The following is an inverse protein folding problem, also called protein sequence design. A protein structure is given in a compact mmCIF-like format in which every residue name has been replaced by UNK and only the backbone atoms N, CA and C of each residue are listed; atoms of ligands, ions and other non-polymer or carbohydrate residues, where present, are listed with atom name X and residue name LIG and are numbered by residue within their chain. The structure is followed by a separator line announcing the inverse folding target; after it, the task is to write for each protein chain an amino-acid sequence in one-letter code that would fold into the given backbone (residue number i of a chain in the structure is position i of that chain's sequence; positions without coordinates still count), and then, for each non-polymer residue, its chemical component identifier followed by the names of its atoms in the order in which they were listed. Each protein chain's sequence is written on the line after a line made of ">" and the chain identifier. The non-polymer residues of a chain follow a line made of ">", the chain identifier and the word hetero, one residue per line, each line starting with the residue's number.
data_IF_356121378349
#
_entry.id   IF_356121378349
#
_cell.length_a   1.000
_cell.length_b   1.000
_cell.length_c   1.000
_cell.angle_alpha   90.00
_cell.angle_beta   90.00
_cell.angle_gamma   90.00
#
_symmetry.space_group_name_H-M   'P 1'
#
loop_
_entity.id
_entity.type
_entity.pdbx_description
1 polymer ?
#
# COMPACT_ATOMS: atom_id res chain seq x y z
N UNK A 1 -2.28 -19.49 17.64
CA UNK A 1 -1.73 -17.88 17.16
C UNK A 1 -1.25 -17.12 18.52
N UNK A 2 0.23 -17.13 18.75
CA UNK A 2 0.34 -16.48 19.99
C UNK A 2 -0.14 -14.99 19.55
N UNK A 3 -1.08 -14.74 20.61
CA UNK A 3 -1.78 -13.27 20.87
C UNK A 3 -0.59 -11.97 20.26
N UNK A 4 -0.54 -11.91 19.33
CA UNK A 4 0.19 -10.67 18.43
C UNK A 4 0.22 -9.29 19.34
N UNK A 5 -1.79 -9.08 19.36
CA UNK A 5 -1.63 -8.01 20.36
C UNK A 5 -1.58 -7.79 21.53
N UNK A 6 -1.04 -8.96 22.75
CA UNK A 6 -0.97 -8.84 24.05
C UNK A 6 0.38 -8.39 24.21
N UNK A 7 -0.16 -7.89 25.97
CA UNK A 7 1.15 -6.95 26.53
C UNK A 7 2.67 -7.55 25.99
N UNK A 8 3.15 -8.33 25.90
CA UNK A 8 4.29 -9.02 25.34
C UNK A 8 4.24 -9.81 24.16
N UNK A 9 3.18 -9.34 22.94
CA UNK A 9 3.19 -10.18 22.19
C UNK A 9 4.09 -9.21 20.63
N UNK A 10 3.74 -9.94 19.42
CA UNK A 10 4.65 -9.20 18.48
C UNK A 10 4.76 -7.89 18.01
N UNK A 11 3.98 -7.48 18.37
CA UNK A 11 3.45 -6.09 18.15
C UNK A 11 3.67 -5.17 19.25
N UNK A 12 3.67 -5.77 20.24
CA UNK A 12 4.67 -4.89 21.75
C UNK A 12 5.68 -4.77 21.44
N UNK A 13 6.64 -5.77 21.20
CA UNK A 13 8.08 -5.75 21.24
C UNK A 13 8.64 -5.14 19.97
N UNK A 14 7.97 -4.88 18.62
CA UNK A 14 8.15 -3.99 17.79
C UNK A 14 8.03 -2.48 17.67
N UNK A 15 6.81 -2.28 18.06
CA UNK A 15 6.27 -0.96 18.20
C UNK A 15 6.44 -0.34 19.27
N UNK A 16 7.25 0.78 19.30
CA UNK A 16 7.56 1.60 20.48
C UNK A 16 5.93 2.54 20.64
N UNK A 17 5.64 2.40 22.25
CA UNK A 17 4.28 2.67 22.53
C UNK A 17 3.05 2.74 21.91
N UNK A 18 3.06 0.95 21.32
CA UNK A 18 2.27 0.46 21.30
C UNK A 18 1.38 0.20 22.70
N UNK A 19 -0.20 0.01 22.38
CA UNK A 19 -0.90 -0.73 23.80
C UNK A 19 -1.55 -1.47 23.28
N UNK A 20 -1.80 -2.31 23.66
CA UNK A 20 -2.56 -3.40 24.16
C UNK A 20 -4.27 -3.04 23.91
N UNK A 21 -5.08 -3.54 22.69
CA UNK A 21 -5.95 -2.89 23.01
C UNK A 21 -7.35 -4.06 22.86
N UNK A 22 -8.12 -4.76 24.04
CA UNK A 22 -9.48 -5.15 23.86
C UNK A 22 -10.11 -5.56 22.09
N UNK A 23 -10.33 -4.57 21.51
CA UNK A 23 -11.24 -4.01 20.67
C UNK A 23 -10.69 -4.66 19.21
N UNK A 24 -9.30 -4.21 19.46
CA UNK A 24 -8.06 -4.77 18.38
C UNK A 24 -8.16 -6.21 18.71
N UNK A 25 -7.81 -7.18 19.37
CA UNK A 25 -7.81 -8.10 19.83
C UNK A 25 -8.83 -9.16 18.82
N UNK A 26 -10.14 -8.31 19.82
CA UNK A 26 -11.50 -9.08 19.23
C UNK A 26 -11.93 -8.98 17.78
N UNK A 27 -11.78 -7.62 16.99
CA UNK A 27 -11.40 -7.82 15.66
C UNK A 27 -10.35 -8.79 15.04
N UNK A 28 -9.35 -9.00 15.23
CA UNK A 28 -8.01 -9.70 14.77
C UNK A 28 -8.23 -11.36 15.39
N UNK A 29 -9.36 -11.62 16.08
CA UNK A 29 -9.69 -12.67 16.40
C UNK A 29 -10.93 -13.34 15.67
N UNK A 30 -11.53 -12.01 15.31
CA UNK A 30 -12.81 -12.11 14.45
C UNK A 30 -12.54 -12.37 12.79
N UNK A 31 -11.76 -11.75 12.74
CA UNK A 31 -10.51 -11.49 11.09
C UNK A 31 -10.28 -13.05 10.67
N UNK A 32 -9.52 -13.86 11.97
CA UNK A 32 -9.14 -14.52 11.86
C UNK A 32 -9.56 -16.41 11.65
N UNK A 33 -10.66 -16.07 12.09
CA UNK A 33 -12.11 -17.11 12.33
C UNK A 33 -12.33 -17.61 10.81
N UNK A 34 -13.07 -15.94 10.33
CA UNK A 34 -13.46 -15.79 9.05
C UNK A 34 -12.66 -15.87 7.77
N UNK A 35 -11.37 -15.66 8.14
CA UNK A 35 -10.59 -16.35 7.06
C UNK A 35 -10.46 -17.69 7.58
N UNK A 36 -10.09 -18.53 8.73
CA UNK A 36 -10.12 -20.08 8.71
C UNK A 36 -11.19 -20.54 7.87
N UNK A 37 -12.42 -20.16 8.57
CA UNK A 37 -13.74 -20.93 8.24
C UNK A 37 -14.26 -20.59 6.55
N UNK A 38 -14.06 -19.50 6.26
CA UNK A 38 -14.33 -18.86 4.87
C UNK A 38 -15.70 -18.25 4.97
N UNK A 39 -15.77 -17.41 6.29
CA UNK A 39 -17.33 -16.52 6.18
C UNK A 39 -16.96 -15.28 6.27
N UNK A 40 -17.84 -14.54 6.43
CA UNK A 40 -18.40 -13.28 5.71
C UNK A 40 -18.51 -12.76 7.17
N UNK A 41 -17.55 -11.54 7.33
CA UNK A 41 -17.72 -10.89 8.56
C UNK A 41 -18.32 -9.27 8.10
N UNK A 42 -18.96 -9.00 8.83
CA UNK A 42 -18.77 -7.13 8.71
C UNK A 42 -18.03 -6.49 10.40
N UNK A 43 -17.53 -6.11 10.52
CA UNK A 43 -17.09 -5.16 11.86
C UNK A 43 -17.38 -3.75 11.87
N UNK A 44 -18.00 -3.15 12.81
CA UNK A 44 -18.10 -1.87 12.96
C UNK A 44 -16.62 -1.42 14.14
N UNK A 45 -15.69 -0.94 12.90
CA UNK A 45 -14.20 -0.37 14.36
C UNK A 45 -14.83 1.21 14.05
N UNK A 46 -14.29 2.28 15.52
CA UNK A 46 -14.37 3.40 15.71
C UNK A 46 -12.77 3.89 15.08
N UNK A 47 -12.80 4.95 14.83
CA UNK A 47 -11.31 5.94 14.83
C UNK A 47 -10.35 5.51 15.87
N UNK A 48 -9.07 5.44 15.44
CA UNK A 48 -8.58 4.92 16.88
C UNK A 48 -8.25 3.77 17.22
N UNK A 49 -9.30 2.81 16.77
CA UNK A 49 -9.49 1.42 17.33
C UNK A 49 -8.15 0.59 17.14
N UNK A 50 -7.15 0.88 15.79
CA UNK A 50 -5.78 0.26 15.52
C UNK A 50 -6.86 -0.79 14.39
N UNK A 51 -7.72 -0.53 13.93
CA UNK A 51 -8.62 -1.42 12.74
C UNK A 51 -7.53 -2.18 11.71
N UNK A 52 -6.30 -1.14 11.57
CA UNK A 52 -5.49 -1.68 10.30
C UNK A 52 -4.78 -2.91 10.68
N UNK A 53 -4.11 -2.34 12.08
CA UNK A 53 -3.35 -4.29 12.17
C UNK A 53 -4.31 -5.24 12.60
N UNK A 54 -5.87 -5.00 13.00
CA UNK A 54 -6.60 -5.95 13.41
C UNK A 54 -6.82 -6.80 12.11
N UNK A 55 -6.85 -6.29 10.99
CA UNK A 55 -7.17 -7.18 9.99
C UNK A 55 -5.85 -7.59 9.57
N UNK A 56 -4.40 -7.13 9.31
CA UNK A 56 -3.36 -7.25 8.79
C UNK A 56 -2.63 -8.39 9.70
N UNK A 57 -3.07 -8.29 10.62
CA UNK A 57 -2.07 -9.53 11.23
C UNK A 57 -2.24 -10.62 11.06
N UNK A 58 -4.03 -11.20 11.39
CA UNK A 58 -4.36 -12.19 10.82
C UNK A 58 -4.65 -12.96 8.74
N UNK A 59 -4.60 -11.75 8.25
CA UNK A 59 -4.72 -11.43 7.43
C UNK A 59 -2.88 -12.40 6.88
N UNK A 60 -1.63 -11.65 7.75
CA UNK A 60 -0.42 -12.23 7.40
C UNK A 60 -0.12 -13.45 7.65
N UNK A 61 -0.65 -13.74 9.30
CA UNK A 61 -0.58 -14.87 9.53
C UNK A 61 -1.17 -16.29 9.44
N UNK A 62 -2.26 -15.49 7.97
CA UNK A 62 -2.83 -16.96 7.93
C UNK A 62 -2.40 -18.04 6.34
N UNK A 63 -1.21 -17.35 6.02
CA UNK A 63 -0.22 -18.19 4.96
C UNK A 63 -1.53 -18.25 3.50
N UNK A 64 -2.15 -17.21 3.58
CA UNK A 64 -3.06 -17.38 2.18
C UNK A 64 -3.01 -16.07 0.90
N UNK A 65 -3.52 -16.29 -0.13
CA UNK A 65 -3.36 -14.91 -0.60
C UNK A 65 -4.81 -13.78 -0.16
N UNK A 66 -4.50 -12.79 -0.09
CA UNK A 66 -5.12 -12.03 0.79
C UNK A 66 -5.35 -10.82 -0.10
N UNK A 67 -6.68 -10.20 -0.47
CA UNK A 67 -6.72 -9.18 -1.51
C UNK A 67 -7.50 -7.98 -0.06
N UNK A 68 -6.48 -7.05 -0.15
CA UNK A 68 -7.25 -5.85 1.06
C UNK A 68 -7.26 -4.44 -0.16
N UNK A 69 -8.89 -4.02 -0.24
CA UNK A 69 -9.26 -2.78 -1.17
C UNK A 69 -9.85 -1.57 0.10
N UNK A 70 -9.37 -0.89 -0.09
CA UNK A 70 -9.70 0.28 0.69
C UNK A 70 -10.24 1.83 -0.31
N UNK A 71 -11.08 2.42 0.45
CA UNK A 71 -11.72 3.42 0.03
C UNK A 71 -11.46 4.08 -0.42
N UNK A 72 -9.77 4.64 -0.51
CA UNK A 72 -9.59 5.82 -1.36
C UNK A 72 -7.44 5.29 -1.83
N UNK A 73 -7.39 6.06 -2.57
CA UNK A 73 -5.73 5.62 -3.50
C UNK A 73 -5.14 6.29 -2.02
N UNK A 74 -4.99 7.49 -1.70
CA UNK A 74 -4.54 8.25 -0.16
C UNK A 74 -4.20 7.16 0.90
N UNK A 75 -5.42 6.71 1.33
CA UNK A 75 -5.42 5.18 2.32
C UNK A 75 -4.50 4.22 1.70
N UNK A 76 -4.39 4.31 0.61
CA UNK A 76 -4.12 2.57 -0.19
C UNK A 76 -2.34 3.11 0.31
N UNK A 77 -2.29 4.32 -0.50
CA UNK A 77 -0.57 4.35 -0.08
C UNK A 77 -0.46 4.93 0.96
N UNK A 78 -1.08 5.06 2.22
CA UNK A 78 -0.57 4.99 3.49
C UNK A 78 -0.45 3.92 3.86
N UNK A 79 -1.73 2.74 3.54
CA UNK A 79 -1.31 1.51 4.21
C UNK A 79 0.14 1.15 3.60
N UNK A 80 0.04 0.93 2.17
CA UNK A 80 1.50 -0.11 1.60
C UNK A 80 2.71 0.89 2.09
N UNK A 81 2.69 2.13 2.34
CA UNK A 81 4.06 2.94 2.59
C UNK A 81 4.65 3.08 4.07
N UNK A 82 3.40 2.79 5.18
CA UNK A 82 3.92 2.84 6.42
C UNK A 82 3.65 1.67 7.37
N UNK A 83 2.13 1.54 6.90
CA UNK A 83 1.25 0.57 8.14
C UNK A 83 1.74 -1.08 7.83
N UNK A 84 2.13 -1.48 6.50
CA UNK A 84 1.79 -2.81 6.02
C UNK A 84 3.65 -3.07 6.05
N UNK A 85 4.66 -2.31 5.58
CA UNK A 85 5.90 -2.59 6.24
C UNK A 85 6.00 -2.29 7.71
N UNK A 86 5.89 -1.87 8.42
CA UNK A 86 5.09 -1.72 10.00
C UNK A 86 4.88 -3.01 10.82
N UNK A 87 3.57 -3.60 10.38
CA UNK A 87 3.47 -4.78 10.90
C UNK A 87 4.05 -6.24 9.78
N UNK A 88 4.48 -6.12 8.96
CA UNK A 88 5.35 -7.03 8.52
C UNK A 88 6.33 -7.15 8.74
N UNK A 89 6.99 -6.07 9.68
CA UNK A 89 8.58 -6.61 9.89
C UNK A 89 8.34 -6.70 11.64
N UNK A 90 6.96 -6.85 12.40
CA UNK A 90 6.83 -6.86 13.61
C UNK A 90 6.58 -8.56 13.49
N UNK A 91 5.54 -8.90 12.58
CA UNK A 91 5.27 -10.70 12.54
C UNK A 91 6.32 -10.98 11.37
N UNK A 92 7.67 -10.83 11.16
CA UNK A 92 8.52 -11.34 10.46
C UNK A 92 8.31 -12.23 9.09
N UNK A 93 6.97 -11.25 8.52
CA UNK A 93 6.69 -12.04 7.45
C UNK A 93 7.54 -11.77 6.24
N UNK A 94 7.20 -13.40 5.69
CA UNK A 94 8.46 -13.97 4.60
C UNK A 94 8.03 -13.44 3.16
N UNK A 95 6.64 -13.56 2.96
CA UNK A 95 6.06 -13.44 1.45
C UNK A 95 6.04 -12.36 0.92
N UNK A 96 5.06 -11.87 -0.44
CA UNK A 96 5.68 -11.15 -1.15
C UNK A 96 4.09 -9.94 -1.17
N UNK A 97 4.56 -8.51 -0.86
CA UNK A 97 3.55 -7.75 -1.05
C UNK A 97 3.80 -7.32 -1.99
N UNK A 98 2.05 -6.85 -2.33
CA UNK A 98 2.23 -5.76 -4.01
C UNK A 98 1.28 -4.54 -3.80
N UNK A 99 1.68 -3.98 -4.68
CA UNK A 99 0.33 -2.62 -4.67
C UNK A 99 -0.22 -2.92 -6.29
N UNK A 100 -1.47 -2.79 -5.97
CA UNK A 100 -2.56 -2.78 -7.25
C UNK A 100 -3.05 -1.50 -7.66
N UNK A 101 -2.95 -0.86 -8.28
CA UNK A 101 -3.92 0.43 -8.68
C UNK A 101 -4.05 0.04 -10.15
N UNK A 102 -5.22 0.97 -10.58
CA UNK A 102 -6.41 0.91 -12.17
C UNK A 102 -4.68 1.21 -13.00
N UNK A 103 -4.97 0.99 -14.10
CA UNK A 103 -4.02 1.40 -15.17
C UNK A 103 -3.28 2.81 -15.69
N UNK A 104 -4.25 3.45 -14.94
CA UNK A 104 -3.95 5.63 -15.20
C UNK A 104 -3.19 6.07 -14.38
N UNK A 105 -2.73 4.84 -13.54
CA UNK A 105 -1.85 5.27 -12.46
C UNK A 105 -0.47 5.09 -12.39
N UNK A 106 -0.05 4.29 -13.21
CA UNK A 106 0.91 3.85 -14.34
C UNK A 106 1.41 5.15 -15.54
N UNK A 107 3.04 5.02 -15.58
CA UNK A 107 3.47 5.39 -16.65
C UNK A 107 3.46 4.41 -17.84
N UNK A 108 2.38 4.96 -19.01
CA UNK A 108 2.63 4.21 -20.07
C UNK A 108 4.23 5.26 -21.18
N UNK A 109 4.85 3.82 -21.22
CA UNK A 109 6.21 3.67 -22.30
C UNK A 109 6.12 4.21 -23.31
N UNK A 110 5.28 4.08 -24.03
CA UNK A 110 5.21 3.64 -25.47
C UNK A 110 4.54 5.16 -25.31
N UNK A 111 3.48 6.10 -25.02
CA UNK A 111 3.30 7.33 -25.36
C UNK A 111 4.33 8.13 -24.45
N UNK A 112 5.07 7.69 -23.93
CA UNK A 112 6.48 8.74 -22.99
C UNK A 112 7.43 8.66 -24.35
N UNK A 113 7.49 7.49 -25.32
CA UNK A 113 8.67 7.61 -26.51
C UNK A 113 7.48 8.27 -27.28
N UNK A 114 6.97 8.00 -27.76
CA UNK A 114 5.99 8.56 -29.04
C UNK A 114 6.10 10.23 -28.92
N UNK A 115 5.72 10.65 -27.36
CA UNK A 115 5.78 12.39 -27.28
C UNK A 115 7.11 13.04 -26.91
N UNK A 116 8.11 11.85 -26.65
CA UNK A 116 9.88 12.11 -26.92
C UNK A 116 10.45 12.38 -28.42
N UNK A 117 9.94 11.81 -29.48
CA UNK A 117 9.90 11.46 -30.90
C UNK A 117 9.05 12.22 -31.70
N UNK A 118 7.84 13.05 -31.21
CA UNK A 118 6.80 13.70 -32.20
C UNK A 118 7.26 14.90 -32.50
N UNK A 119 8.75 15.42 -31.94
CA UNK A 119 8.92 16.40 -31.87
C UNK A 119 8.18 18.14 -32.14
N UNK A 120 7.08 17.77 -31.99
CA UNK A 120 6.43 19.56 -31.79
C UNK A 120 7.00 20.43 -30.69
N UNK A 121 6.72 21.77 -31.31
CA UNK A 121 6.26 22.73 -30.27
C UNK A 121 5.72 22.58 -28.82
N UNK A 122 6.23 22.07 -28.17
CA UNK A 122 6.04 21.54 -26.84
C UNK A 122 6.58 23.05 -25.78
N UNK A 123 5.82 23.75 -24.66
CA UNK A 123 6.39 24.86 -24.42
C UNK A 123 7.42 24.39 -23.60
N UNK A 124 8.36 25.27 -23.27
CA UNK A 124 9.67 24.78 -22.13
C UNK A 124 9.75 24.21 -21.28
N UNK A 125 8.48 24.31 -20.48
CA UNK A 125 8.52 23.55 -19.13
C UNK A 125 8.20 22.23 -19.68
N UNK A 126 7.02 21.80 -20.30
CA UNK A 126 6.56 20.28 -20.94
C UNK A 126 7.92 19.91 -21.42
N UNK A 127 8.80 20.19 -21.75
CA UNK A 127 9.98 19.81 -22.47
C UNK A 127 11.29 19.08 -21.32
N UNK A 128 11.14 19.99 -20.35
CA UNK A 128 11.97 19.72 -18.85
C UNK A 128 11.14 18.54 -18.33
N UNK A 129 9.76 18.83 -18.06
CA UNK A 129 9.37 17.66 -17.50
C UNK A 129 9.41 16.24 -18.32
N UNK A 130 9.53 16.23 -19.33
CA UNK A 130 9.47 14.99 -20.45
C UNK A 130 11.08 14.47 -20.02
N UNK A 131 11.87 15.16 -20.08
CA UNK A 131 13.06 14.76 -19.66
C UNK A 131 13.18 14.04 -18.35
N UNK A 132 13.07 14.87 -17.59
CA UNK A 132 12.97 14.42 -16.28
C UNK A 132 12.42 13.24 -15.68
N UNK A 133 10.87 12.91 -16.31
CA UNK A 133 9.92 11.75 -16.77
C UNK A 133 10.78 10.91 -17.06
N UNK A 134 11.55 10.73 -18.55
CA UNK A 134 12.44 9.58 -19.09
C UNK A 134 13.57 9.45 -18.46
N UNK A 135 14.25 10.25 -17.77
CA UNK A 135 15.47 10.37 -16.99
C UNK A 135 15.06 8.94 -15.50
N UNK A 136 13.43 9.58 -15.04
CA UNK A 136 12.80 8.80 -13.97
C UNK A 136 12.62 7.25 -14.24
N UNK A 137 12.23 7.03 -15.58
CA UNK A 137 11.55 6.09 -15.65
C UNK A 137 12.53 4.90 -16.08
N UNK A 138 14.03 5.10 -16.59
CA UNK A 138 15.37 4.49 -17.05
C UNK A 138 15.43 3.99 -15.63
N UNK A 139 15.74 4.81 -14.56
CA UNK A 139 16.36 4.68 -13.41
C UNK A 139 16.33 3.70 -12.28
N UNK A 140 14.86 3.18 -12.71
CA UNK A 140 14.16 1.99 -11.82
C UNK A 140 13.69 0.69 -12.77
N UNK A 141 13.64 -0.39 -12.17
CA UNK A 141 12.87 -1.53 -12.94
C UNK A 141 11.62 -1.45 -12.47
N UNK A 142 10.68 -1.93 -13.24
CA UNK A 142 8.96 -1.86 -13.71
C UNK A 142 8.42 -2.09 -12.31
N UNK A 143 9.33 -2.93 -10.98
CA UNK A 143 8.63 -3.04 -10.17
C UNK A 143 8.75 -1.95 -8.85
N UNK A 144 9.53 -0.94 -9.23
CA UNK A 144 9.74 0.38 -8.09
C UNK A 144 8.90 1.46 -8.55
N UNK A 145 8.52 1.23 -9.87
CA UNK A 145 7.44 2.56 -10.41
C UNK A 145 6.17 2.43 -9.95
N UNK A 146 5.59 1.55 -9.46
CA UNK A 146 4.55 1.34 -9.31
C UNK A 146 4.06 2.24 -7.21
N UNK A 147 5.85 2.14 -6.68
CA UNK A 147 5.54 2.25 -5.46
C UNK A 147 6.04 3.94 -5.02
N UNK A 148 6.86 4.75 -6.66
CA UNK A 148 6.85 5.66 -6.46
C UNK A 148 6.20 6.73 -7.13
N UNK A 149 5.21 6.39 -8.06
CA UNK A 149 4.06 7.38 -8.55
C UNK A 149 3.15 7.83 -7.45
N UNK A 150 3.37 7.57 -6.40
CA UNK A 150 2.93 8.41 -5.23
C UNK A 150 3.93 9.53 -4.48
N UNK A 151 4.81 9.82 -5.42
CA UNK A 151 5.97 10.64 -4.59
C UNK A 151 5.98 11.83 -5.92
N UNK A 152 5.60 11.54 -7.43
CA UNK A 152 5.65 12.45 -8.22
C UNK A 152 4.63 14.23 -7.94
N UNK A 153 5.07 14.93 -8.12
CA UNK A 153 3.89 16.26 -7.95
C UNK A 153 2.65 15.89 -8.82
N UNK A 154 1.88 15.68 -8.61
CA UNK A 154 0.20 15.64 -9.04
C UNK A 154 0.04 16.78 -9.47
N UNK A 155 0.65 18.08 -10.12
CA UNK A 155 0.12 19.26 -10.30
C UNK A 155 0.64 19.41 -11.63
N UNK A 156 1.76 18.29 -12.63
CA UNK A 156 1.78 18.08 -13.60
C UNK A 156 0.66 17.60 -14.82
N UNK A 157 -0.09 17.06 -14.32
CA UNK A 157 -1.17 16.03 -15.22
C UNK A 157 -2.32 16.43 -14.84
N UNK A 158 -2.75 17.80 -14.86
CA UNK A 158 -4.81 18.07 -14.89
C UNK A 158 -4.95 18.31 -16.22
N UNK A 159 -3.94 17.96 -17.41
CA UNK A 159 -4.57 17.90 -18.82
C UNK A 159 -4.75 16.25 -18.51
N UNK A 160 -6.15 15.97 -19.06
CA UNK A 160 -6.72 14.97 -19.96
C UNK A 160 -5.64 14.23 -20.72
N UNK A 161 -5.21 13.14 -20.58
CA UNK A 161 -4.38 12.01 -21.17
C UNK A 161 -4.89 10.89 -20.80
#
# INVERSE_FOLDING_TARGET
>A
MADDFATDGALAQAITGFKPREAQRLMAEAVAEAINFKQELVVEAGTGTGKTFAYLAPALRSNKKVIISTGSKALQDQLYARDLPTIAKALQFKGKLALLKGRSNYLCLERLEQQSLAGGELAGQTLIDLVQLRGWSRRRPWKAISAAAATWPKTALSGRW
#
